data_IF_215258287630
#
_entry.id   IF_215258287630
#
_cell.length_a   1.000
_cell.length_b   1.000
_cell.length_c   1.000
_cell.angle_alpha   90.00
_cell.angle_beta   90.00
_cell.angle_gamma   90.00
#
_symmetry.space_group_name_H-M   'P 1'
#
loop_
_entity.id
_entity.type
_entity.pdbx_description
1 polymer ?
#
# COMPACT_ATOMS: atom_id res chain seq x y z
N UNK A 1 -30.91 -10.98 2.18
CA UNK A 1 -30.86 -9.70 2.85
C UNK A 1 -29.22 -9.46 3.33
N UNK A 2 -29.12 -8.71 2.91
CA UNK A 2 -27.82 -7.77 2.97
C UNK A 2 -27.21 -8.16 4.62
N UNK A 3 -26.15 -8.89 4.71
CA UNK A 3 -25.90 -9.43 6.28
C UNK A 3 -24.00 -9.02 6.25
N UNK A 4 -24.18 -8.62 7.35
CA UNK A 4 -22.37 -8.76 8.28
C UNK A 4 -22.64 -9.53 9.13
N UNK A 5 -21.03 -10.39 8.75
CA UNK A 5 -20.68 -11.36 9.65
C UNK A 5 -19.43 -10.74 10.22
N UNK A 6 -20.07 -10.49 11.65
CA UNK A 6 -18.50 -9.94 12.46
C UNK A 6 -18.15 -10.99 13.26
N UNK A 7 -16.65 -11.14 13.04
CA UNK A 7 -16.70 -12.63 13.96
C UNK A 7 -16.88 -13.69 14.66
N UNK A 8 -17.83 -14.17 12.87
CA UNK A 8 -19.09 -15.18 13.27
C UNK A 8 -20.11 -14.92 13.45
N UNK A 9 -20.29 -13.31 14.55
CA UNK A 9 -21.82 -12.65 14.90
C UNK A 9 -22.62 -12.34 13.48
N UNK A 10 -23.73 -12.91 13.00
CA UNK A 10 -24.80 -12.14 12.04
C UNK A 10 -25.58 -11.08 12.84
N UNK A 11 -25.36 -9.62 11.49
CA UNK A 11 -25.63 -8.48 12.19
C UNK A 11 -26.80 -8.04 10.97
N UNK A 12 -27.99 -8.20 10.89
CA UNK A 12 -28.68 -7.91 9.13
C UNK A 12 -28.59 -6.29 9.29
N UNK A 13 -28.14 -5.95 7.86
CA UNK A 13 -27.66 -4.76 7.78
C UNK A 13 -28.83 -3.37 7.74
N UNK A 14 -30.07 -4.52 7.46
CA UNK A 14 -31.21 -2.89 7.86
C UNK A 14 -31.75 -3.19 9.14
N UNK A 15 -30.73 -3.18 9.94
CA UNK A 15 -30.82 -3.11 11.76
C UNK A 15 -29.64 -2.73 12.22
N UNK A 16 -28.65 -2.53 11.47
CA UNK A 16 -27.37 -1.78 12.09
C UNK A 16 -27.45 -0.25 13.32
N UNK A 17 -28.40 0.26 12.60
CA UNK A 17 -28.62 1.74 13.12
C UNK A 17 -29.61 1.04 14.79
N UNK A 18 -30.00 -0.06 15.00
CA UNK A 18 -31.02 -0.46 15.94
C UNK A 18 -29.62 -1.13 17.48
N UNK A 19 -28.94 -1.82 16.75
CA UNK A 19 -27.70 -2.77 17.10
C UNK A 19 -27.40 -1.62 18.19
N UNK A 20 -27.70 -2.16 19.67
CA UNK A 20 -26.82 -2.19 20.48
C UNK A 20 -25.77 -2.35 21.51
N UNK A 21 -24.58 -1.98 21.81
CA UNK A 21 -23.70 -2.56 21.98
C UNK A 21 -23.16 -3.76 22.97
N UNK A 22 -23.45 -5.25 23.03
CA UNK A 22 -23.20 -5.90 23.95
C UNK A 22 -22.35 -5.94 25.14
N UNK A 23 -22.28 -6.63 25.80
CA UNK A 23 -20.94 -6.38 26.84
C UNK A 23 -19.96 -7.63 26.22
N UNK A 24 -19.84 -8.23 25.40
CA UNK A 24 -19.20 -9.16 25.25
C UNK A 24 -18.41 -8.55 23.63
N UNK A 25 -18.32 -7.43 23.05
CA UNK A 25 -18.22 -6.87 22.04
C UNK A 25 -16.54 -6.26 22.31
N UNK A 26 -15.68 -6.46 21.78
CA UNK A 26 -14.49 -6.41 21.70
C UNK A 26 -14.23 -4.73 21.24
N UNK A 27 -13.29 -3.86 21.15
CA UNK A 27 -12.77 -2.38 20.52
C UNK A 27 -12.80 -2.44 19.19
N UNK A 28 -12.57 -3.35 18.59
CA UNK A 28 -12.54 -3.28 17.10
C UNK A 28 -14.09 -3.72 16.70
N UNK A 29 -15.29 -4.66 17.30
CA UNK A 29 -16.31 -4.94 16.97
C UNK A 29 -17.18 -3.86 16.81
N UNK A 30 -16.67 -2.68 18.11
CA UNK A 30 -17.45 -1.68 18.59
C UNK A 30 -17.48 -0.52 17.80
N UNK A 31 -16.41 -0.50 17.27
CA UNK A 31 -15.94 0.77 15.97
C UNK A 31 -16.56 0.31 14.84
N UNK A 32 -17.14 -1.07 14.55
CA UNK A 32 -17.06 -1.64 13.53
C UNK A 32 -19.26 -1.47 13.50
N UNK A 33 -19.55 -1.66 14.26
CA UNK A 33 -20.67 -1.44 14.64
C UNK A 33 -21.29 -0.12 14.77
N UNK A 34 -20.52 0.65 15.30
CA UNK A 34 -20.79 2.46 15.55
C UNK A 34 -20.58 2.87 13.94
N UNK A 35 -19.35 2.50 13.59
CA UNK A 35 -19.51 2.75 12.09
C UNK A 35 -20.81 3.01 10.90
N UNK A 36 -21.43 1.37 11.10
CA UNK A 36 -22.78 1.08 10.74
C UNK A 36 -23.54 1.94 10.82
N UNK A 37 -23.86 1.95 12.20
CA UNK A 37 -24.84 2.61 13.49
C UNK A 37 -24.85 4.17 12.58
N UNK A 38 -23.69 5.14 12.82
CA UNK A 38 -23.59 6.15 11.88
C UNK A 38 -23.60 6.70 10.44
N UNK A 39 -23.16 5.68 9.41
CA UNK A 39 -23.61 5.53 8.08
C UNK A 39 -24.99 5.23 7.82
N UNK A 40 -25.89 4.38 8.86
CA UNK A 40 -27.48 4.37 8.61
C UNK A 40 -28.06 5.33 9.44
N UNK A 41 -27.91 5.53 10.15
CA UNK A 41 -28.05 7.33 10.76
C UNK A 41 -28.23 8.46 10.12
N UNK A 42 -27.55 8.41 8.88
CA UNK A 42 -27.27 9.36 8.04
C UNK A 42 -26.57 10.25 7.85
N UNK A 43 -24.72 10.06 9.22
CA UNK A 43 -23.95 10.68 9.09
C UNK A 43 -23.58 11.02 7.90
N UNK A 44 -22.94 12.51 7.84
CA UNK A 44 -22.63 13.22 6.85
C UNK A 44 -21.37 13.37 6.32
N UNK A 45 -20.69 13.22 7.84
CA UNK A 45 -18.88 13.21 8.04
C UNK A 45 -18.12 12.53 9.11
N UNK A 46 -17.03 12.16 8.63
CA UNK A 46 -16.36 11.15 9.14
C UNK A 46 -14.41 11.91 9.62
N UNK A 47 -14.53 11.92 10.43
CA UNK A 47 -13.12 12.10 10.95
C UNK A 47 -12.32 10.98 10.65
N UNK A 48 -11.12 11.27 10.11
CA UNK A 48 -9.63 10.08 9.80
C UNK A 48 -8.51 10.61 10.25
N UNK A 49 -7.81 9.73 10.75
CA UNK A 49 -6.05 10.38 11.23
C UNK A 49 -5.42 9.84 9.79
N UNK A 50 -4.35 10.50 9.38
CA UNK A 50 -3.22 10.20 9.25
C UNK A 50 -2.56 9.92 9.64
N UNK A 51 -2.06 8.56 8.57
CA UNK A 51 -0.57 7.97 9.21
C UNK A 51 0.78 8.89 8.89
N UNK A 52 0.80 10.20 9.28
CA UNK A 52 1.45 11.51 9.47
C UNK A 52 2.99 10.59 8.92
N UNK A 53 3.91 10.69 8.20
CA UNK A 53 5.34 10.59 8.02
C UNK A 53 5.98 11.73 8.36
N UNK A 54 5.57 12.97 9.13
CA UNK A 54 6.17 13.95 9.89
C UNK A 54 6.03 14.16 11.15
N UNK A 55 4.94 13.68 12.17
CA UNK A 55 4.54 13.90 13.20
C UNK A 55 3.07 13.45 13.48
N UNK A 56 2.26 13.98 15.01
CA UNK A 56 1.09 13.66 15.16
C UNK A 56 0.05 13.40 14.07
N UNK A 57 -0.61 12.39 14.49
CA UNK A 57 -2.06 12.02 13.45
C UNK A 57 -2.90 13.44 12.97
N UNK A 58 -2.83 13.88 11.68
CA UNK A 58 -3.72 15.27 12.11
C UNK A 58 -5.51 14.72 11.68
N UNK A 59 -6.41 15.28 12.25
CA UNK A 59 -7.98 14.63 11.99
C UNK A 59 -7.98 15.62 10.73
N UNK A 60 -8.62 14.50 9.50
CA UNK A 60 -9.06 15.07 8.38
C UNK A 60 -10.18 14.68 8.23
N UNK A 61 -11.11 15.65 7.74
CA UNK A 61 -12.62 15.43 7.85
C UNK A 61 -13.05 14.97 5.88
N UNK A 62 -13.65 13.93 6.29
CA UNK A 62 -14.28 13.47 4.64
C UNK A 62 -15.62 13.16 4.80
N UNK A 63 -16.32 13.82 3.59
CA UNK A 63 -17.61 13.86 3.68
C UNK A 63 -18.55 12.47 3.39
N UNK A 64 -19.27 11.79 3.79
CA UNK A 64 -20.07 10.98 3.01
C UNK A 64 -20.10 10.95 1.70
N UNK A 65 -20.62 12.18 0.83
CA UNK A 65 -20.86 12.10 -0.17
C UNK A 65 -19.04 11.49 -0.72
N UNK A 66 -18.12 12.28 -0.19
CA UNK A 66 -16.68 11.71 -1.06
C UNK A 66 -16.39 10.14 -0.66
N UNK A 67 -17.25 9.65 0.54
CA UNK A 67 -16.47 7.71 0.30
C UNK A 67 -17.47 7.33 -0.31
N UNK A 68 -18.96 7.64 -0.62
CA UNK A 68 -19.73 7.16 -1.62
C UNK A 68 -19.69 6.90 -2.79
N UNK A 69 -18.67 8.08 -2.86
CA UNK A 69 -18.12 8.24 -4.57
C UNK A 69 -17.29 7.51 -4.68
N UNK A 70 -16.20 7.65 -3.96
CA UNK A 70 -14.76 6.51 -3.99
C UNK A 70 -15.28 4.85 -3.55
N UNK A 71 -16.72 4.46 -3.46
CA UNK A 71 -16.90 2.95 -3.03
C UNK A 71 -17.32 2.56 -4.53
N UNK A 72 -18.17 3.48 -4.93
CA UNK A 72 -18.98 3.57 -6.77
C UNK A 72 -17.61 3.81 -7.79
N UNK A 73 -16.88 3.87 -7.44
CA UNK A 73 -15.79 3.79 -8.27
C UNK A 73 -15.24 2.68 -8.10
N UNK A 74 -15.03 2.48 -7.18
CA UNK A 74 -14.49 0.99 -7.03
C UNK A 74 -15.61 -0.28 -7.54
N UNK A 75 -16.79 -0.30 -7.26
CA UNK A 75 -17.35 -1.05 -7.15
C UNK A 75 -17.75 -1.29 -8.82
N UNK A 76 -17.62 -0.08 -9.65
CA UNK A 76 -17.74 -0.13 -11.05
C UNK A 76 -16.31 -1.12 -11.39
N UNK A 77 -15.22 -0.43 -11.12
CA UNK A 77 -13.80 -1.10 -11.78
C UNK A 77 -13.72 -2.54 -11.45
N UNK A 78 -14.16 -3.04 -10.59
CA UNK A 78 -14.18 -4.05 -10.02
C UNK A 78 -15.44 -5.39 -10.53
N UNK A 79 -16.41 -4.37 -10.64
CA UNK A 79 -17.40 -5.05 -11.36
C UNK A 79 -18.39 -6.31 -10.51
N UNK A 80 -18.42 -5.76 -8.58
CA UNK A 80 -19.10 -5.72 -8.00
C UNK A 80 -20.21 -5.83 -7.53
N UNK A 81 -20.77 -7.00 -7.68
CA UNK A 81 -22.33 -6.95 -7.47
C UNK A 81 -22.82 -7.10 -6.20
N UNK A 82 -24.72 -6.62 -5.59
CA UNK A 82 -25.06 -6.96 -4.78
C UNK A 82 -24.72 -8.47 -4.66
N UNK A 83 -24.40 -8.65 -3.44
CA UNK A 83 -24.66 -10.25 -2.76
C UNK A 83 -22.82 -10.60 -3.06
N UNK A 84 -22.67 -9.83 -3.82
CA UNK A 84 -20.97 -10.36 -3.63
C UNK A 84 -20.60 -10.81 -2.29
N UNK A 85 -19.58 -11.64 -2.02
CA UNK A 85 -19.00 -11.83 -0.74
C UNK A 85 -17.61 -11.03 -0.33
N UNK A 86 -17.52 -10.55 0.48
CA UNK A 86 -16.13 -9.41 0.52
C UNK A 86 -15.69 -9.75 1.99
N UNK A 87 -14.46 -10.00 1.90
CA UNK A 87 -13.63 -9.95 3.19
C UNK A 87 -13.32 -8.78 3.64
N UNK A 88 -13.30 -8.17 4.67
CA UNK A 88 -13.19 -7.07 5.77
C UNK A 88 -11.96 -7.96 6.73
N UNK A 89 -10.53 -7.35 6.44
CA UNK A 89 -9.52 -7.60 6.87
C UNK A 89 -8.53 -6.62 7.68
N UNK A 90 -9.02 -5.58 7.31
CA UNK A 90 -8.17 -4.32 7.68
C UNK A 90 -8.47 -3.66 8.78
N UNK A 91 -7.70 -2.76 9.91
CA UNK A 91 -8.31 -1.64 10.97
C UNK A 91 -9.44 -0.83 10.24
N UNK A 92 -10.26 -0.36 10.75
CA UNK A 92 -11.17 0.73 10.26
C UNK A 92 -10.82 1.93 11.25
N UNK A 93 -9.60 2.44 11.78
CA UNK A 93 -8.88 3.14 12.10
C UNK A 93 -8.57 3.87 11.29
N UNK A 94 -8.43 3.64 9.96
CA UNK A 94 -7.58 3.99 8.65
C UNK A 94 -9.04 4.34 7.46
N UNK A 95 -8.31 4.52 6.36
CA UNK A 95 -9.25 4.74 5.71
C UNK A 95 -10.12 3.43 5.17
N UNK A 96 -8.60 2.60 4.77
CA UNK A 96 -8.69 1.37 4.00
C UNK A 96 -9.40 0.33 4.65
N UNK A 97 -10.01 -0.02 5.60
CA UNK A 97 -10.57 -0.61 6.58
C UNK A 97 -12.28 -0.31 6.03
N UNK A 98 -12.40 1.33 6.59
CA UNK A 98 -13.60 1.84 6.57
C UNK A 98 -14.29 1.89 5.35
N UNK A 99 -13.14 2.41 4.15
CA UNK A 99 -14.17 2.10 2.83
C UNK A 99 -14.58 0.82 2.21
N UNK A 100 -14.06 -0.45 3.12
CA UNK A 100 -14.56 -1.86 2.76
C UNK A 100 -15.85 -1.79 3.07
N UNK A 101 -16.58 -1.13 4.44
CA UNK A 101 -17.43 -1.01 5.00
C UNK A 101 -18.39 -0.18 3.97
N UNK A 102 -18.22 0.69 3.74
CA UNK A 102 -18.73 1.91 3.02
C UNK A 102 -18.84 0.87 1.61
N UNK A 103 -18.30 -0.01 0.75
CA UNK A 103 -18.33 -0.19 -0.43
C UNK A 103 -18.82 -1.75 0.14
N UNK A 104 -19.33 -2.01 1.56
CA UNK A 104 -20.78 -3.58 1.58
C UNK A 104 -22.09 -2.85 0.82
N UNK A 105 -21.65 -1.17 2.30
CA UNK A 105 -22.79 -0.30 2.32
C UNK A 105 -23.49 0.19 1.19
N UNK A 106 -22.57 0.39 -0.07
CA UNK A 106 -23.23 1.32 -1.26
C UNK A 106 -23.48 0.11 -2.11
N UNK A 107 -22.79 -1.01 -2.26
CA UNK A 107 -23.18 -1.85 -3.02
C UNK A 107 -24.19 -3.29 -2.77
N UNK A 108 -24.76 -3.50 -1.20
CA UNK A 108 -25.17 -4.25 -0.85
C UNK A 108 -24.11 -5.36 -0.98
N UNK A 109 -23.52 -5.57 -0.64
CA UNK A 109 -22.01 -6.85 -0.10
C UNK A 109 -23.07 -7.69 1.17
N UNK A 110 -22.43 -9.18 0.60
CA UNK A 110 -22.23 -9.37 2.56
C UNK A 110 -20.98 -9.92 2.88
N UNK A 111 -20.92 -8.59 3.93
CA UNK A 111 -19.77 -8.54 4.67
C UNK A 111 -19.07 -9.65 5.59
N UNK A 112 -18.09 -10.24 5.73
CA UNK A 112 -16.98 -11.02 6.48
C UNK A 112 -16.12 -10.39 6.95
N UNK A 113 -16.23 -9.94 8.57
CA UNK A 113 -15.44 -9.13 9.33
C UNK A 113 -14.62 -9.20 9.97
N UNK A 114 -13.19 -9.58 10.11
CA UNK A 114 -12.22 -10.33 11.18
C UNK A 114 -11.53 -9.46 11.82
N UNK A 115 -11.08 -9.50 13.35
CA UNK A 115 -10.26 -8.99 13.58
C UNK A 115 -8.93 -8.54 12.68
N UNK A 116 -7.96 -7.08 12.60
CA UNK A 116 -7.07 -6.96 11.45
C UNK A 116 -5.47 -7.81 12.29
N UNK A 117 -5.59 -8.99 11.90
CA UNK A 117 -4.51 -9.66 12.00
C UNK A 117 -3.37 -9.98 10.44
N UNK A 118 -2.24 -10.30 10.66
CA UNK A 118 -0.86 -10.73 9.60
C UNK A 118 -1.88 -11.75 8.96
N UNK A 119 -2.44 -12.99 9.35
CA UNK A 119 -2.76 -13.51 8.35
C UNK A 119 -4.62 -14.02 8.94
N UNK A 120 -5.26 -13.23 8.16
CA UNK A 120 -6.58 -13.18 8.33
C UNK A 120 -7.53 -14.22 7.97
N UNK A 121 -6.47 -14.74 6.63
CA UNK A 121 -7.85 -16.25 6.23
C UNK A 121 -7.75 -17.53 6.84
N UNK A 122 -6.44 -17.71 7.90
CA UNK A 122 -5.93 -18.74 8.31
C UNK A 122 -7.38 -19.42 9.70
N UNK A 123 -7.63 -18.32 10.38
CA UNK A 123 -9.20 -18.78 11.04
C UNK A 123 -10.19 -19.50 10.30
N UNK A 124 -10.38 -18.87 9.01
CA UNK A 124 -11.56 -19.11 8.37
C UNK A 124 -11.46 -20.73 7.79
N UNK A 125 -12.97 -21.25 7.52
CA UNK A 125 -12.88 -22.31 7.27
C UNK A 125 -12.44 -22.60 6.32
N UNK A 126 -11.62 -23.58 5.16
CA UNK A 126 -11.50 -24.24 4.24
C UNK A 126 -12.46 -23.77 2.60
N UNK A 127 -13.71 -24.04 3.37
CA UNK A 127 -14.93 -23.70 2.04
C UNK A 127 -15.51 -22.60 2.09
N UNK A 128 -14.65 -21.25 3.05
CA UNK A 128 -14.90 -19.93 2.84
C UNK A 128 -15.06 -19.68 1.24
N UNK A 129 -15.99 -18.64 1.08
CA UNK A 129 -15.25 -18.25 -0.32
C UNK A 129 -15.90 -16.41 -0.14
N UNK A 130 -15.30 -16.12 -0.95
CA UNK A 130 -15.18 -14.53 -1.15
C UNK A 130 -14.63 -14.24 -2.52
N UNK A 131 -15.97 -13.11 -3.50
CA UNK A 131 -15.59 -12.66 -4.22
C UNK A 131 -14.25 -11.06 -4.14
N UNK A 132 -14.19 -10.76 -2.94
CA UNK A 132 -13.53 -9.56 -2.87
C UNK A 132 -12.43 -9.14 -1.55
N UNK A 133 -11.81 -9.05 -1.28
CA UNK A 133 -11.15 -8.22 -0.51
C UNK A 133 -10.33 -7.24 -0.64
N UNK A 134 -9.72 -6.53 0.53
CA UNK A 134 -8.54 -5.58 0.26
C UNK A 134 -7.20 -5.89 1.78
N UNK A 135 -6.23 -6.34 1.06
CA UNK A 135 -4.88 -6.55 2.04
C UNK A 135 -3.80 -5.47 1.73
N UNK A 136 -2.90 -5.43 3.00
CA UNK A 136 -1.42 -5.26 2.60
C UNK A 136 -0.61 -5.92 2.40
N UNK A 137 0.18 -6.08 2.04
CA UNK A 137 1.41 -6.45 1.29
C UNK A 137 1.91 -7.67 2.12
N UNK A 138 2.64 -7.21 3.14
CA UNK A 138 2.49 -8.45 4.52
C UNK A 138 1.57 -9.04 4.91
N UNK A 139 0.27 -9.19 4.66
CA UNK A 139 -0.63 -10.25 5.00
C UNK A 139 -0.89 -11.20 2.98
N UNK A 140 -0.89 -10.61 2.32
CA UNK A 140 -0.38 -10.71 1.07
C UNK A 140 0.48 -11.85 1.05
N UNK A 141 1.70 -11.60 1.50
CA UNK A 141 3.33 -12.17 1.42
C UNK A 141 2.40 -13.10 2.38
N UNK A 142 2.28 -13.14 3.53
CA UNK A 142 2.24 -14.28 5.02
C UNK A 142 0.87 -15.62 4.12
N UNK A 143 -0.20 -14.97 3.42
CA UNK A 143 -1.26 -15.92 2.47
C UNK A 143 -0.38 -17.03 1.32
N UNK A 144 0.82 -16.43 0.80
CA UNK A 144 1.37 -17.03 0.07
C UNK A 144 2.43 -17.99 0.69
N UNK A 145 2.63 -17.92 1.75
CA UNK A 145 3.50 -19.04 2.39
C UNK A 145 3.03 -19.41 3.35
N UNK A 146 1.64 -19.41 3.68
CA UNK A 146 0.45 -19.54 4.73
C UNK A 146 -0.04 -21.82 4.59
N UNK A 147 -0.93 -21.61 5.64
CA UNK A 147 -1.57 -22.81 4.88
C UNK A 147 -2.07 -23.05 3.49
N UNK A 148 -2.36 -24.63 3.22
CA UNK A 148 -2.66 -24.09 1.56
C UNK A 148 -4.20 -23.59 1.63
N UNK A 149 -5.27 -23.86 2.34
CA UNK A 149 -6.03 -23.55 2.24
C UNK A 149 -6.54 -21.67 2.31
N UNK A 150 -5.16 -20.85 2.54
CA UNK A 150 -5.34 -19.88 2.79
C UNK A 150 -5.04 -19.20 1.46
N UNK A 151 -3.85 -19.98 0.86
CA UNK A 151 -4.01 -19.62 -1.19
C UNK A 151 -4.87 -19.86 -1.80
N UNK A 152 -5.92 -20.81 -1.72
CA UNK A 152 -7.38 -21.24 -2.31
C UNK A 152 -8.15 -20.54 -2.28
N UNK A 153 -8.32 -20.04 -0.68
CA UNK A 153 -9.61 -19.01 -0.75
C UNK A 153 -8.91 -17.79 -1.26
N UNK A 154 -8.16 -17.16 -1.22
CA UNK A 154 -7.43 -15.68 -2.04
C UNK A 154 -7.31 -15.95 -3.40
N UNK A 155 -6.77 -17.44 -4.06
CA UNK A 155 -7.05 -17.51 -5.61
C UNK A 155 -8.23 -17.68 -5.95
N UNK A 156 -9.58 -17.74 -5.56
CA UNK A 156 -10.63 -18.18 -5.41
C UNK A 156 -11.69 -16.66 -6.11
N UNK A 157 -10.89 -15.32 -5.28
CA UNK A 157 -11.70 -14.22 -5.41
C UNK A 157 -11.45 -13.93 -6.93
N UNK A 158 -12.54 -12.96 -6.68
CA UNK A 158 -12.63 -12.33 -8.51
C UNK A 158 -11.81 -10.83 -8.15
N UNK A 159 -11.15 -10.18 -7.26
CA UNK A 159 -10.30 -9.29 -7.27
C UNK A 159 -10.06 -8.93 -5.94
N UNK A 160 -8.51 -8.97 -6.03
CA UNK A 160 -7.67 -8.44 -4.48
C UNK A 160 -7.46 -7.06 -4.19
N UNK A 161 -7.60 -6.21 -3.56
CA UNK A 161 -7.00 -4.72 -3.62
C UNK A 161 -5.48 -4.56 -2.76
N UNK A 162 -4.37 -4.33 -3.06
CA UNK A 162 -3.32 -4.17 -2.33
C UNK A 162 -2.72 -2.98 -2.15
N UNK A 163 -3.04 -2.32 -1.05
CA UNK A 163 -2.56 -1.13 -0.44
C UNK A 163 -2.25 -0.94 0.74
N UNK A 164 -1.75 0.30 0.95
CA UNK A 164 -1.32 0.78 2.29
C UNK A 164 0.57 0.66 2.42
N UNK A 165 1.36 0.27 1.40
CA UNK A 165 2.55 0.45 1.34
C UNK A 165 3.16 -0.07 -0.28
N UNK A 166 4.55 -0.39 -0.50
CA UNK A 166 5.12 -0.93 -1.96
C UNK A 166 4.79 -2.61 -1.89
N UNK A 167 4.89 -2.71 -2.96
CA UNK A 167 4.42 -4.32 -3.30
C UNK A 167 6.46 -4.44 -3.50
N UNK A 168 7.12 -5.01 -2.71
CA UNK A 168 8.60 -5.83 -3.01
C UNK A 168 8.09 -6.58 -4.24
N UNK A 169 9.81 -6.39 -5.05
CA UNK A 169 9.58 -7.31 -6.13
C UNK A 169 10.00 -8.92 -5.95
N UNK A 170 10.08 -9.47 -4.58
CA UNK A 170 10.12 -10.59 -4.45
C UNK A 170 8.43 -11.04 -4.40
N UNK A 171 7.74 -10.17 -3.67
CA UNK A 171 6.42 -11.10 -3.66
C UNK A 171 5.82 -10.55 -4.74
N UNK A 172 6.23 -9.46 -5.49
CA UNK A 172 5.50 -9.49 -6.78
C UNK A 172 5.59 -10.27 -7.92
N UNK A 173 7.22 -11.07 -7.66
CA UNK A 173 7.19 -12.78 -8.52
C UNK A 173 6.36 -13.59 -8.14
N UNK A 174 5.86 -13.51 -6.52
CA UNK A 174 5.38 -15.09 -5.98
C UNK A 174 3.89 -14.83 -6.57
N UNK A 175 3.48 -12.95 -6.49
CA UNK A 175 1.95 -12.66 -7.09
C UNK A 175 1.79 -13.10 -8.41
N UNK A 176 2.47 -13.60 -9.33
CA UNK A 176 2.21 -14.50 -10.96
C UNK A 176 1.59 -15.90 -10.74
N UNK A 177 2.14 -16.32 -9.22
CA UNK A 177 1.35 -17.90 -8.90
C UNK A 177 -0.34 -17.64 -8.40
N UNK A 178 -0.69 -16.73 -8.66
CA UNK A 178 -2.21 -16.27 -8.02
C UNK A 178 -2.71 -15.89 -9.42
N UNK A 179 -4.01 -16.80 -9.40
CA UNK A 179 -4.97 -16.84 -10.66
C UNK A 179 -5.60 -15.54 -10.24
N UNK A 180 -6.23 -15.15 -9.01
CA UNK A 180 -7.03 -14.26 -8.97
C UNK A 180 -6.53 -12.87 -9.24
N UNK A 181 -7.35 -11.92 -9.63
CA UNK A 181 -6.69 -10.59 -10.03
C UNK A 181 -6.25 -9.86 -9.17
N UNK A 182 -5.04 -9.60 -8.99
CA UNK A 182 -4.55 -8.78 -7.86
C UNK A 182 -4.40 -7.37 -8.44
N UNK A 183 -4.73 -6.11 -7.84
CA UNK A 183 -4.83 -4.84 -8.31
C UNK A 183 -3.60 -4.06 -6.70
N UNK A 184 -2.61 -3.38 -7.48
CA UNK A 184 -2.27 -2.15 -6.53
C UNK A 184 -3.02 -1.09 -6.93
N UNK A 185 -3.09 -0.45 -5.30
CA UNK A 185 -3.80 0.28 -5.55
C UNK A 185 -3.29 2.18 -5.62
N UNK A 186 -3.26 3.48 -6.13
CA UNK A 186 -2.53 4.26 -5.45
C UNK A 186 -3.68 5.52 -5.35
N UNK A 187 -3.27 6.10 -4.06
CA UNK A 187 -4.41 7.35 -3.83
C UNK A 187 -3.65 7.55 -2.32
N UNK A 188 -4.22 8.36 -1.84
CA UNK A 188 -3.80 8.89 -0.41
C UNK A 188 -5.28 9.30 0.44
N UNK A 189 -4.93 9.95 1.65
CA UNK A 189 -6.13 10.18 2.54
C UNK A 189 -6.85 11.36 1.98
N UNK A 190 -6.57 12.27 1.43
CA UNK A 190 -6.99 13.54 0.69
C UNK A 190 -7.57 12.75 -0.34
N UNK A 191 -7.19 12.11 -0.87
CA UNK A 191 -8.45 11.32 -2.21
C UNK A 191 -9.19 10.42 -1.77
N UNK A 192 -9.69 10.25 -0.12
CA UNK A 192 -10.19 9.02 0.26
C UNK A 192 -9.67 7.83 0.49
N UNK A 193 -9.88 7.35 -0.89
CA UNK A 193 -9.25 6.23 -0.70
C UNK A 193 -8.13 6.05 -2.19
N UNK A 194 -8.12 5.49 -2.94
CA UNK A 194 -7.69 4.99 -4.35
C UNK A 194 -7.93 5.92 -5.84
N UNK A 195 -7.60 5.93 -6.48
CA UNK A 195 -7.83 7.05 -7.87
C UNK A 195 -7.21 5.96 -9.05
N UNK A 196 -6.55 5.59 -8.57
CA UNK A 196 -5.77 4.65 -9.74
C UNK A 196 -5.29 2.87 -9.40
N UNK A 197 -5.88 2.01 -10.12
CA UNK A 197 -5.28 0.60 -10.01
C UNK A 197 -4.32 0.39 -11.29
N UNK A 198 -3.11 -0.27 -10.49
CA UNK A 198 -2.33 -1.32 -11.18
C UNK A 198 -2.46 -2.65 -11.25
N UNK A 199 -2.27 -3.52 -12.84
CA UNK A 199 -2.54 -4.87 -12.28
C UNK A 199 -1.47 -5.72 -11.93
N UNK A 200 -1.08 -5.96 -11.00
CA UNK A 200 0.18 -6.98 -10.21
C UNK A 200 0.39 -8.33 -11.23
N UNK A 201 -0.64 -8.83 -11.71
CA UNK A 201 -0.43 -10.57 -12.38
C UNK A 201 -1.05 -10.38 -12.92
N UNK A 202 -0.68 -11.78 -13.51
CA UNK A 202 -1.58 -12.14 -15.25
C UNK A 202 -1.19 -11.34 -16.58
N UNK A 203 -1.87 -12.03 -17.45
CA UNK A 203 -1.40 -11.32 -18.98
C UNK A 203 -1.20 -9.86 -19.17
N UNK A 204 -2.18 -9.22 -18.41
CA UNK A 204 -2.39 -7.62 -18.20
C UNK A 204 -1.71 -7.19 -17.29
N UNK A 205 -0.92 -7.36 -16.43
CA UNK A 205 -0.44 -6.79 -15.70
C UNK A 205 0.81 -5.80 -16.06
N UNK A 206 1.24 -4.72 -15.52
CA UNK A 206 1.85 -3.47 -16.25
C UNK A 206 2.64 -2.96 -14.91
N UNK A 207 3.48 -2.08 -14.98
CA UNK A 207 4.04 -0.70 -14.19
C UNK A 207 3.08 0.68 -14.06
N UNK A 208 1.96 0.35 -15.00
CA UNK A 208 1.33 1.51 -15.39
C UNK A 208 -0.33 1.40 -14.13
N UNK A 209 -0.20 2.45 -13.36
CA UNK A 209 -1.43 2.97 -12.73
C UNK A 209 -2.70 3.59 -13.68
N UNK A 210 -3.65 2.69 -14.16
CA UNK A 210 -4.92 3.61 -14.62
C UNK A 210 -5.85 4.11 -13.81
N UNK A 211 -6.58 5.80 -13.92
CA UNK A 211 -6.56 6.17 -13.46
C UNK A 211 -8.42 5.74 -13.44
N UNK A 212 -8.92 5.97 -12.80
CA UNK A 212 -10.64 6.02 -12.96
C UNK A 212 -11.22 6.66 -13.48
N UNK A 213 -12.39 6.75 -13.73
CA UNK A 213 -13.25 7.85 -14.94
C UNK A 213 -13.37 8.98 -14.44
N UNK A 214 -13.37 10.48 -14.46
CA UNK A 214 -13.39 11.50 -14.20
C UNK A 214 -12.65 12.37 -12.96
N UNK A 215 -10.92 11.36 -12.75
CA UNK A 215 -10.33 11.85 -12.74
C UNK A 215 -9.02 12.33 -13.33
N UNK A 216 -8.79 13.36 -13.28
CA UNK A 216 -8.35 14.47 -13.89
C UNK A 216 -6.50 14.22 -13.73
N UNK A 217 -5.76 14.05 -14.01
CA UNK A 217 -4.26 13.84 -13.89
C UNK A 217 -3.71 14.87 -14.72
N UNK A 218 -2.77 15.72 -14.10
CA UNK A 218 -1.50 16.69 -15.03
C UNK A 218 -0.31 16.69 -13.96
N UNK A 219 0.95 17.07 -14.74
CA UNK A 219 2.02 17.56 -14.30
C UNK A 219 1.70 18.63 -13.67
N UNK A 220 2.80 19.07 -12.47
CA UNK A 220 3.03 20.65 -11.84
C UNK A 220 4.24 21.07 -12.19
N UNK A 221 4.50 22.08 -12.38
CA UNK A 221 6.16 22.50 -12.74
C UNK A 221 7.05 21.69 -12.21
N UNK A 222 7.22 21.31 -11.31
CA UNK A 222 8.17 20.16 -10.70
C UNK A 222 8.46 18.82 -11.22
N UNK A 223 7.09 18.36 -11.81
CA UNK A 223 6.91 17.00 -12.60
C UNK A 223 6.26 16.06 -12.01
N UNK A 224 5.53 17.18 -10.48
CA UNK A 224 4.97 16.43 -9.75
C UNK A 224 3.02 15.81 -10.19
N UNK A 225 2.90 14.95 -9.92
CA UNK A 225 1.40 14.54 -10.16
C UNK A 225 0.02 15.74 -9.28
N UNK A 226 -0.57 16.25 -9.91
CA UNK A 226 -1.66 16.94 -9.61
C UNK A 226 -3.06 16.30 -10.00
N UNK A 227 -3.79 16.45 -8.97
CA UNK A 227 -4.70 15.00 -9.04
C UNK A 227 -6.45 16.12 -8.50
N UNK A 228 -7.43 15.90 -9.73
CA UNK A 228 -8.64 17.16 -9.90
C UNK A 228 -9.19 15.69 -9.83
N UNK A 229 -10.52 15.60 -8.76
CA UNK A 229 -11.76 14.80 -9.27
C UNK A 229 -12.79 15.16 -8.13
N UNK A 230 -14.17 14.32 -8.44
CA UNK A 230 -15.09 14.35 -7.07
C UNK A 230 -14.44 13.95 -6.08
N UNK A 231 -13.50 13.38 -6.03
CA UNK A 231 -12.67 12.86 -4.62
C UNK A 231 -12.41 13.94 -3.59
N UNK A 232 -11.74 14.95 -4.77
CA UNK A 232 -10.52 15.97 -4.05
C UNK A 232 -11.90 17.52 -4.05
N UNK A 233 -13.37 17.17 -4.25
CA UNK A 233 -14.34 18.11 -4.30
C UNK A 233 -13.97 19.19 -5.33
N UNK A 234 -13.67 18.77 -6.51
CA UNK A 234 -12.85 19.85 -7.53
C UNK A 234 -11.87 20.04 -7.58
N UNK A 235 -11.17 20.19 -6.08
CA UNK A 235 -10.22 20.91 -6.30
C UNK A 235 -8.79 20.65 -6.32
N UNK A 236 -7.90 21.21 -6.77
CA UNK A 236 -6.74 20.35 -7.52
C UNK A 236 -5.70 19.92 -6.55
N UNK A 237 -5.68 19.05 -5.98
CA UNK A 237 -4.23 18.29 -5.37
C UNK A 237 -3.14 18.19 -5.89
N UNK A 238 -2.24 18.88 -4.92
CA UNK A 238 -0.87 18.85 -5.45
C UNK A 238 -0.30 17.76 -4.48
N UNK A 239 0.24 16.66 -5.41
CA UNK A 239 1.84 15.35 -4.10
C UNK A 239 2.79 15.93 -4.82
N UNK A 240 3.72 15.01 -3.96
CA UNK A 240 5.16 15.06 -4.12
C UNK A 240 5.63 13.93 -4.64
N UNK A 241 4.56 13.24 -5.75
CA UNK A 241 4.62 12.21 -6.25
C UNK A 241 5.24 12.20 -7.74
N UNK A 242 6.83 12.03 -8.06
CA UNK A 242 7.31 11.90 -9.48
C UNK A 242 6.45 10.88 -10.23
N UNK A 243 6.16 11.13 -11.74
CA UNK A 243 5.56 10.29 -12.45
C UNK A 243 5.71 10.45 -13.46
N UNK A 244 5.92 9.39 -14.75
CA UNK A 244 5.82 9.36 -16.04
C UNK A 244 4.27 9.26 -16.55
N UNK A 245 3.40 10.74 -17.21
CA UNK A 245 2.32 10.50 -17.20
C UNK A 245 2.00 10.18 -18.54
N UNK A 246 1.11 9.22 -19.05
CA UNK A 246 1.26 9.25 -20.48
C UNK A 246 -0.16 10.14 -21.37
N UNK A 247 -0.09 9.93 -22.36
CA UNK A 247 -1.03 10.58 -23.12
C UNK A 247 -2.64 9.99 -23.11
N UNK A 248 -2.74 8.47 -22.30
CA UNK A 248 -3.86 8.15 -22.03
C UNK A 248 -4.23 8.07 -20.66
N UNK A 249 -3.49 9.52 -19.85
CA UNK A 249 -3.96 9.70 -18.55
C UNK A 249 -3.34 8.64 -17.40
N UNK A 250 -2.96 7.47 -18.34
CA UNK A 250 -2.60 6.45 -17.00
C UNK A 250 -0.96 6.76 -16.73
N UNK A 251 -0.20 6.17 -15.62
CA UNK A 251 1.22 7.04 -15.80
C UNK A 251 2.12 5.67 -14.48
N UNK A 252 3.30 6.23 -14.67
CA UNK A 252 3.91 4.95 -13.91
C UNK A 252 4.80 5.58 -12.82
N UNK A 253 4.70 5.71 -11.65
CA UNK A 253 4.74 6.46 -10.06
C UNK A 253 6.64 6.18 -10.34
N UNK A 254 7.16 7.23 -10.31
CA UNK A 254 9.14 7.02 -10.22
C UNK A 254 9.22 7.52 -8.41
N UNK A 255 8.42 7.87 -7.83
CA UNK A 255 9.12 8.04 -6.37
C UNK A 255 8.70 9.53 -5.97
N UNK A 256 9.01 9.69 -4.60
CA UNK A 256 9.35 11.07 -4.31
C UNK A 256 9.67 11.46 -4.42
N UNK A 257 9.93 13.31 -4.58
CA UNK A 257 9.90 14.30 -5.28
C UNK A 257 11.09 14.44 -3.93
N UNK A 258 10.90 14.59 -2.26
CA UNK A 258 11.43 14.63 -1.13
C UNK A 258 12.80 13.51 -1.32
N UNK A 259 12.33 12.51 -2.41
CA UNK A 259 13.80 11.00 -2.28
C UNK A 259 14.20 11.84 -3.32
N UNK A 260 14.79 12.59 -3.81
CA UNK A 260 15.21 12.85 -4.60
C UNK A 260 16.78 13.23 -4.39
N UNK A 261 18.25 12.49 -4.59
CA UNK A 261 19.43 12.93 -4.18
C UNK A 261 20.02 13.81 -5.38
N UNK A 262 20.59 15.04 -5.17
CA UNK A 262 21.83 15.47 -6.38
C UNK A 262 23.32 15.56 -6.08
N UNK A 263 23.91 14.32 -6.98
CA UNK A 263 24.75 13.69 -6.60
C UNK A 263 25.49 14.50 -8.04
N UNK A 264 26.18 15.30 -7.84
CA UNK A 264 27.01 16.04 -8.77
C UNK A 264 26.56 16.28 -10.47
N UNK A 265 25.19 17.52 -9.47
CA UNK A 265 24.38 17.68 -10.52
C UNK A 265 23.21 17.34 -11.04
N UNK A 266 23.71 15.36 -11.42
CA UNK A 266 22.57 14.15 -11.17
C UNK A 266 21.74 14.50 -10.33
N UNK A 267 19.99 14.42 -10.86
CA UNK A 267 18.93 13.88 -9.97
C UNK A 267 18.94 12.48 -9.85
N UNK A 268 19.12 11.85 -8.93
CA UNK A 268 19.15 10.22 -8.62
C UNK A 268 18.26 10.03 -7.47
N UNK A 269 17.08 8.96 -8.27
CA UNK A 269 16.08 8.64 -7.19
C UNK A 269 16.14 7.31 -7.03
N UNK A 270 15.75 7.84 -5.42
CA UNK A 270 16.33 6.63 -4.46
C UNK A 270 15.50 5.54 -4.43
N UNK A 271 14.45 5.58 -5.04
CA UNK A 271 13.48 4.15 -5.31
C UNK A 271 13.65 3.57 -6.79
N UNK A 272 14.33 3.87 -7.76
CA UNK A 272 15.01 3.39 -8.44
C UNK A 272 16.34 2.73 -8.19
N UNK A 273 17.10 2.95 -7.02
CA UNK A 273 18.14 2.42 -6.56
C UNK A 273 17.58 1.46 -6.03
N UNK A 274 16.97 1.49 -4.93
CA UNK A 274 15.74 0.49 -4.47
C UNK A 274 16.09 -0.54 -4.56
N UNK A 275 15.17 -0.35 -6.12
CA UNK A 275 14.85 -1.45 -6.80
C UNK A 275 15.63 -2.26 -7.18
N UNK A 276 16.76 -1.35 -8.07
CA UNK A 276 17.92 -2.35 -8.53
C UNK A 276 18.96 -3.02 -7.43
N UNK A 277 18.92 -2.68 -5.93
CA UNK A 277 19.62 -3.19 -4.95
C UNK A 277 18.42 -4.22 -4.66
N UNK A 278 17.55 -4.21 -4.43
CA UNK A 278 16.05 -4.84 -4.29
C UNK A 278 16.64 -6.49 -5.17
N UNK A 279 16.85 -5.91 -7.08
CA UNK A 279 16.70 -7.16 -7.81
C UNK A 279 18.58 -7.95 -7.46
N UNK A 280 19.34 -7.34 -7.40
CA UNK A 280 20.52 -8.07 -7.11
C UNK A 280 20.56 -8.65 -5.96
N UNK A 281 20.19 -8.18 -4.40
CA UNK A 281 20.06 -9.28 -3.84
C UNK A 281 19.08 -10.32 -3.81
N UNK A 282 18.18 -10.44 -4.49
CA UNK A 282 17.46 -11.82 -4.57
C UNK A 282 17.61 -12.52 -5.69
N UNK A 283 18.75 -12.33 -6.71
CA UNK A 283 19.01 -13.04 -7.79
C UNK A 283 20.67 -13.14 -7.35
N UNK A 284 21.52 -12.67 -6.75
CA UNK A 284 23.02 -12.40 -6.59
C UNK A 284 23.57 -13.68 -5.18
N UNK A 285 24.17 -14.08 -5.39
CA UNK A 285 24.76 -15.10 -4.52
C UNK A 285 23.71 -16.19 -3.97
N UNK A 286 23.07 -16.66 -4.67
CA UNK A 286 21.94 -17.61 -4.70
C UNK A 286 20.55 -17.17 -3.28
N UNK A 287 20.49 -15.80 -3.45
CA UNK A 287 19.32 -15.43 -2.58
C UNK A 287 19.93 -15.03 -0.97
N UNK A 288 21.41 -15.40 -0.79
CA UNK A 288 21.83 -15.40 0.41
C UNK A 288 21.52 -14.15 1.59
N UNK A 289 20.65 -13.29 0.78
CA UNK A 289 20.99 -11.79 1.49
C UNK A 289 19.48 -11.35 1.06
N UNK A 290 18.31 -12.17 -0.03
CA UNK A 290 17.28 -11.52 0.06
C UNK A 290 16.49 -11.07 1.12
N UNK A 291 16.69 -11.73 2.11
CA UNK A 291 15.90 -11.08 3.34
C UNK A 291 16.79 -9.87 3.84
N UNK A 292 17.75 -9.56 3.76
CA UNK A 292 18.22 -8.17 4.24
C UNK A 292 17.73 -6.62 4.21
N UNK A 293 17.04 -6.18 5.34
CA UNK A 293 16.57 -4.99 4.91
C UNK A 293 17.53 -3.75 4.77
N UNK A 294 16.94 -2.97 3.84
CA UNK A 294 18.34 -1.73 3.18
C UNK A 294 16.85 -0.54 3.78
N UNK A 295 18.21 0.86 3.12
CA UNK A 295 17.12 1.87 2.27
C UNK A 295 18.12 2.52 1.53
N UNK A 296 18.46 3.14 0.34
CA UNK A 296 19.19 4.52 -0.22
C UNK A 296 19.19 5.67 0.48
N UNK A 297 20.03 6.63 0.60
CA UNK A 297 20.03 7.57 1.36
C UNK A 297 21.23 8.77 0.68
N UNK A 298 21.53 9.86 0.78
CA UNK A 298 22.18 11.25 0.69
C UNK A 298 23.19 10.99 1.79
N UNK A 299 24.43 11.22 1.75
CA UNK A 299 25.23 11.79 2.70
C UNK A 299 26.24 13.13 2.19
N UNK A 300 26.31 13.94 2.92
CA UNK A 300 26.94 15.50 2.33
C UNK A 300 28.32 14.80 1.22
N UNK A 301 28.61 15.19 0.55
CA UNK A 301 30.09 15.24 0.15
C UNK A 301 30.64 16.27 -0.74
N UNK A 302 32.14 16.67 -0.58
CA UNK A 302 33.00 17.48 -0.82
C UNK A 302 32.74 17.87 -2.30
N UNK A 303 33.05 17.26 -2.96
CA UNK A 303 32.88 17.09 -4.93
C UNK A 303 31.51 17.18 -5.27
N UNK A 304 30.93 15.94 -4.99
CA UNK A 304 29.43 15.63 -5.39
C UNK A 304 28.08 16.61 -4.74
N UNK A 305 28.51 17.51 -3.57
CA UNK A 305 27.25 18.39 -3.30
C UNK A 305 26.51 16.82 -1.69
N UNK A 306 26.02 15.52 -2.90
CA UNK A 306 25.37 14.42 -2.14
C UNK A 306 26.14 13.49 -2.65
N UNK A 307 26.92 12.48 -1.86
CA UNK A 307 27.12 10.76 -2.57
C UNK A 307 25.71 9.96 -2.13
N UNK A 308 25.35 9.66 -3.38
CA UNK A 308 24.33 8.30 -2.85
C UNK A 308 25.09 6.88 -1.87
N UNK A 309 24.13 6.40 -0.89
CA UNK A 309 24.72 5.73 -0.14
C UNK A 309 23.79 4.43 0.32
N UNK A 310 24.14 3.42 0.65
CA UNK A 310 22.79 2.22 1.06
C UNK A 310 22.98 1.62 2.02
N UNK A 311 22.48 1.64 3.35
CA UNK A 311 22.32 1.39 4.40
C UNK A 311 21.68 -0.01 4.53
N UNK A 312 22.39 -1.41 5.27
CA UNK A 312 21.96 -2.46 5.24
C UNK A 312 21.57 -2.97 6.43
N UNK A 313 20.62 -3.79 6.88
CA UNK A 313 20.89 -4.59 8.46
C UNK A 313 21.46 -5.45 8.18
N UNK A 314 22.24 -6.28 9.14
CA UNK A 314 23.24 -7.17 9.65
C UNK A 314 24.93 -6.97 9.23
N UNK A 315 24.84 -8.69 9.30
CA UNK A 315 26.52 -8.17 9.52
C UNK A 315 27.33 -8.04 7.70
N UNK A 316 28.73 -6.89 8.37
CA UNK A 316 29.37 -6.46 7.05
C UNK A 316 29.32 -7.55 6.16
N UNK A 317 29.47 -7.14 4.78
CA UNK A 317 29.87 -8.18 3.62
C UNK A 317 31.53 -7.91 3.44
N UNK A 318 31.85 -9.48 3.15
CA UNK A 318 33.12 -9.66 2.74
C UNK A 318 32.96 -8.67 1.30
N UNK A 319 34.41 -7.76 1.36
CA UNK A 319 35.17 -7.15 0.04
C UNK A 319 34.42 -7.68 -1.23
N UNK A 320 34.68 -8.68 -1.31
CA UNK A 320 33.72 -9.56 -2.73
C UNK A 320 32.43 -9.43 -3.44
N UNK A 321 31.63 -9.29 -2.12
CA UNK A 321 30.39 -9.53 -2.16
C UNK A 321 30.09 -8.07 -2.69
N UNK A 322 30.73 -7.10 -2.06
CA UNK A 322 30.53 -5.33 -2.12
C UNK A 322 30.58 -5.29 -3.50
N UNK A 323 32.07 -5.74 -4.08
CA UNK A 323 32.33 -5.46 -5.44
C UNK A 323 31.75 -5.80 -6.65
N UNK A 324 30.74 -7.27 -6.31
CA UNK A 324 30.28 -7.53 -6.92
C UNK A 324 28.71 -7.21 -6.98
N UNK A 325 28.36 -7.11 -6.18
CA UNK A 325 27.14 -5.88 -5.95
C UNK A 325 27.08 -4.84 -6.80
N UNK A 326 28.37 -3.91 -6.74
CA UNK A 326 28.86 -2.79 -7.02
C UNK A 326 28.82 -2.96 -9.00
N UNK A 327 29.50 -3.92 -9.39
CA UNK A 327 29.44 -4.29 -10.49
C UNK A 327 28.17 -4.82 -10.99
N UNK A 328 27.11 -5.42 -10.39
CA UNK A 328 25.95 -5.89 -10.68
C UNK A 328 24.83 -4.78 -11.11
N UNK A 329 25.27 -3.56 -9.96
CA UNK A 329 24.54 -2.31 -10.05
C UNK A 329 24.78 -1.53 -11.02
N UNK A 330 25.97 -1.75 -12.08
CA UNK A 330 26.60 -0.83 -12.79
C UNK A 330 25.62 -1.47 -14.23
N UNK A 331 25.01 -2.66 -13.99
CA UNK A 331 24.23 -2.77 -15.26
C UNK A 331 22.63 -1.94 -15.95
N UNK A 332 22.75 -1.36 -14.40
CA UNK A 332 20.91 -0.93 -14.55
C UNK A 332 20.90 0.37 -14.28
N UNK A 333 22.10 0.81 -13.39
CA UNK A 333 22.16 1.96 -13.23
C UNK A 333 23.60 2.99 -13.70
N UNK A 334 23.47 4.27 -14.11
CA UNK A 334 24.66 5.21 -14.15
C UNK A 334 25.67 5.25 -12.81
N UNK A 335 26.95 5.51 -13.28
CA UNK A 335 27.92 5.87 -12.36
C UNK A 335 27.32 6.28 -11.12
N UNK A 336 26.72 7.44 -11.19
CA UNK A 336 25.82 8.62 -10.62
C UNK A 336 24.99 8.18 -9.17
N UNK A 337 24.20 6.96 -9.87
CA UNK A 337 23.00 6.60 -9.16
C UNK A 337 23.89 5.44 -8.39
N UNK A 338 24.95 4.66 -8.92
CA UNK A 338 25.49 3.36 -7.81
C UNK A 338 25.71 4.27 -6.44
N UNK A 339 24.79 3.15 -5.32
CA UNK A 339 26.23 4.18 -4.12
C UNK A 339 27.67 3.77 -4.01
N UNK A 340 28.08 4.75 -3.64
CA UNK A 340 29.26 4.92 -3.26
C UNK A 340 29.66 4.51 -2.13
N UNK A 341 28.74 4.65 -1.64
CA UNK A 341 29.60 3.77 0.45
C UNK A 341 28.46 2.78 0.41
N UNK A 342 28.33 1.27 0.85
CA UNK A 342 27.20 0.49 1.74
C UNK A 342 27.83 0.36 3.33
N UNK A 343 26.88 1.14 3.90
CA UNK A 343 26.80 0.87 5.67
C UNK A 343 26.23 0.02 6.38
N UNK A 344 26.70 -0.68 7.19
CA UNK A 344 26.04 -2.43 7.88
C UNK A 344 25.92 -1.70 9.10
N UNK A 345 24.29 -2.28 9.72
CA UNK A 345 24.44 -1.86 11.05
C UNK A 345 23.32 -3.19 11.20
N UNK A 346 23.84 -3.24 12.85
CA UNK A 346 23.29 -4.39 13.45
C UNK A 346 21.55 -4.83 13.27
N UNK A 347 20.95 -3.14 13.27
CA UNK A 347 19.56 -3.06 13.40
C UNK A 347 19.49 -1.47 12.99
N UNK A 348 17.89 -1.66 11.78
CA UNK A 348 17.58 -0.16 11.59
C UNK A 348 17.11 0.18 12.44
N UNK A 349 17.51 1.42 12.38
CA UNK A 349 16.68 2.48 13.76
C UNK A 349 15.17 3.03 12.82
N UNK A 350 13.94 2.41 13.57
CA UNK A 350 12.51 2.46 13.23
C UNK A 350 11.88 3.44 13.88
N UNK A 351 10.80 4.11 13.98
CA UNK A 351 9.81 5.01 13.88
C UNK A 351 9.00 4.23 15.27
N UNK A 352 7.79 4.96 15.85
CA UNK A 352 7.09 4.26 16.31
C UNK A 352 6.31 3.23 15.47
N UNK A 353 6.14 3.87 14.40
CA UNK A 353 4.99 3.17 13.07
C UNK A 353 5.62 1.86 12.49
N UNK A 354 6.99 1.60 12.96
CA UNK A 354 7.87 0.26 12.66
C UNK A 354 8.12 0.45 11.56
N UNK A 355 7.92 1.81 10.47
CA UNK A 355 8.78 1.91 9.82
C UNK A 355 10.33 2.54 9.62
N UNK A 356 11.20 2.25 8.72
CA UNK A 356 12.74 2.98 8.81
C UNK A 356 12.98 4.27 8.83
N UNK A 357 13.65 4.68 10.30
CA UNK A 357 14.06 5.97 10.26
C UNK A 357 14.88 6.68 9.30
N UNK A 358 14.53 6.70 8.31
CA UNK A 358 16.02 6.76 6.97
C UNK A 358 17.13 8.26 7.72
N UNK A 359 16.52 8.82 8.52
CA UNK A 359 17.10 10.20 9.07
C UNK A 359 18.00 10.19 10.35
N UNK A 360 17.70 8.98 11.18
CA UNK A 360 18.32 8.71 12.16
C UNK A 360 19.23 7.80 11.68
N UNK A 361 18.79 6.29 10.61
CA UNK A 361 20.03 6.12 10.45
C UNK A 361 20.81 6.55 9.63
N UNK A 362 20.67 7.50 9.03
CA UNK A 362 21.89 8.31 8.35
C UNK A 362 22.72 9.35 9.20
N UNK A 363 22.10 9.38 10.30
CA UNK A 363 22.68 10.44 11.26
C UNK A 363 24.13 9.77 11.61
N UNK A 364 23.37 8.22 12.22
CA UNK A 364 24.18 7.61 12.66
C UNK A 364 25.45 6.67 11.87
N UNK A 365 25.21 6.53 10.87
CA UNK A 365 26.47 6.37 9.58
C UNK A 365 27.14 7.06 9.73
N UNK A 366 26.77 8.53 9.28
CA UNK A 366 27.46 9.65 9.22
C UNK A 366 28.75 9.87 10.33
N UNK A 367 28.09 10.02 11.65
CA UNK A 367 28.93 10.31 12.86
C UNK A 367 30.53 8.98 13.05
#
# INVERSE_FOLDING_TARGET
MDEWILNGKSYPVAQLADVCDGPDLNDFERRVLQFGRDWQSGCETFTLHTSGSTGEPKPILITRDQMATSARLTIRALGLQPGSRALVCLGIDYIAGMMMLVRGLECGLHLTIVDPVSRPLLPLSPSARFDFTAMVPLQLQETLNGAPHEFEILDAMHGVLIGGGPVSQALAMQLQRVSAPLYHTYGMTETVSHIALRRLNGREHSDRFVPFDGVDLQLDDRGCLAITSALTRGETLYTNDLVDLHPDGSFVWLGRIDNVINSGGVKVQIEKVETALETCLLHGWNGAYADRRFFVGALDDQRLGQAVVAVIEGDAWPPEIESGLRAQLQLSLTRYEVPRQFFFVSKLIETRTGKIDRRANLAFVAA
#
